data_IF_179949023496
#
_entry.id   IF_179949023496
#
_cell.length_a   1.000
_cell.length_b   1.000
_cell.length_c   1.000
_cell.angle_alpha   90.00
_cell.angle_beta   90.00
_cell.angle_gamma   90.00
#
_symmetry.space_group_name_H-M   'P 1'
#
loop_
_entity.id
_entity.type
_entity.pdbx_description
1 polymer ?
#
# COMPACT_ATOMS: atom_id res chain seq x y z
N UNK A 1 6.68 3.38 -0.41
CA UNK A 1 5.43 3.40 -0.53
C UNK A 1 6.04 3.58 -2.07
N UNK A 2 5.04 2.32 -3.02
CA UNK A 2 4.97 2.15 -4.35
C UNK A 2 4.56 3.85 -4.78
N UNK A 3 5.41 4.46 -5.52
CA UNK A 3 5.39 5.86 -6.16
C UNK A 3 4.12 6.01 -6.73
N UNK A 4 3.72 4.90 -7.40
CA UNK A 4 2.39 5.00 -8.20
C UNK A 4 0.73 5.16 -7.08
N UNK A 5 1.38 4.89 -6.10
CA UNK A 5 -0.01 5.16 -4.95
C UNK A 5 -0.11 6.46 -5.00
N UNK A 6 0.50 7.43 -5.42
CA UNK A 6 0.22 9.03 -5.13
C UNK A 6 -0.05 9.49 -5.88
N UNK A 7 -0.51 10.37 -5.59
CA UNK A 7 -1.40 11.31 -6.49
C UNK A 7 0.28 11.93 -7.96
N UNK A 8 0.24 12.53 -8.98
CA UNK A 8 1.38 12.66 -9.88
C UNK A 8 1.74 14.04 -9.30
N UNK A 9 2.80 14.15 -9.44
CA UNK A 9 3.49 15.46 -8.45
C UNK A 9 4.96 16.16 -9.33
N UNK A 10 5.20 17.27 -9.48
CA UNK A 10 6.21 17.76 -10.52
C UNK A 10 7.60 17.33 -9.74
N UNK A 11 8.56 16.77 -10.32
CA UNK A 11 9.81 16.44 -9.42
C UNK A 11 10.78 17.01 -10.67
N UNK A 12 11.93 17.84 -9.51
CA UNK A 12 12.96 18.41 -9.66
C UNK A 12 13.95 16.66 -9.79
N UNK A 13 15.45 17.13 -10.81
CA UNK A 13 16.26 16.28 -11.05
C UNK A 13 17.23 16.49 -9.90
N UNK A 14 17.05 17.11 -8.47
CA UNK A 14 17.88 17.02 -7.40
C UNK A 14 17.14 15.55 -6.59
N UNK A 15 15.97 14.32 -6.93
CA UNK A 15 15.39 13.59 -5.93
C UNK A 15 14.86 12.94 -7.10
N UNK A 16 15.87 11.39 -7.36
CA UNK A 16 15.45 10.00 -7.58
C UNK A 16 14.73 8.75 -7.29
N UNK A 17 13.93 8.60 -7.76
CA UNK A 17 13.14 7.37 -7.47
C UNK A 17 13.79 6.74 -8.21
N UNK A 18 14.09 5.28 -7.41
CA UNK A 18 14.55 3.84 -8.23
C UNK A 18 13.53 2.46 -8.17
N UNK A 19 12.28 3.38 -8.04
CA UNK A 19 10.45 2.71 -7.12
C UNK A 19 10.64 1.70 -6.27
N UNK A 20 9.63 0.50 -6.28
CA UNK A 20 9.96 -0.50 -4.98
C UNK A 20 9.68 -1.48 -5.46
N UNK A 21 10.66 -2.31 -4.83
CA UNK A 21 11.17 -3.77 -5.39
C UNK A 21 9.86 -4.42 -4.37
N UNK A 22 9.34 -4.88 -5.24
CA UNK A 22 8.68 -6.66 -5.41
C UNK A 22 9.64 -7.40 -4.80
N UNK A 23 9.41 -8.38 -3.16
CA UNK A 23 10.24 -9.76 -3.14
C UNK A 23 9.77 -10.78 -3.81
N UNK A 24 9.84 -11.18 -4.38
CA UNK A 24 9.57 -12.90 -5.31
C UNK A 24 9.11 -13.90 -3.99
N UNK A 25 7.99 -14.27 -4.50
CA UNK A 25 7.20 -15.48 -4.00
C UNK A 25 8.23 -16.87 -3.10
N UNK A 26 8.58 -16.87 -2.13
CA UNK A 26 9.36 -18.21 -1.88
C UNK A 26 8.44 -19.61 -1.51
N UNK A 27 9.14 -20.38 -1.70
CA UNK A 27 8.44 -22.01 -1.02
C UNK A 27 8.03 -21.95 0.36
N UNK A 28 6.17 -21.67 0.71
CA UNK A 28 5.40 -21.64 1.94
C UNK A 28 6.06 -22.94 2.12
N UNK A 29 5.77 -23.04 4.09
CA UNK A 29 5.86 -24.36 4.44
C UNK A 29 4.62 -25.26 3.96
N UNK A 30 5.09 -26.60 4.10
CA UNK A 30 4.12 -27.81 3.86
C UNK A 30 2.87 -27.45 4.42
N UNK A 31 2.64 -27.57 5.28
CA UNK A 31 1.52 -27.49 6.57
C UNK A 31 0.54 -26.20 6.15
N UNK A 32 1.21 -24.83 5.39
CA UNK A 32 0.83 -23.56 5.40
C UNK A 32 0.23 -24.19 3.92
N UNK A 33 1.20 -24.30 2.70
CA UNK A 33 0.40 -25.07 1.65
C UNK A 33 -0.70 -25.39 1.31
N UNK A 34 -0.95 -26.71 2.11
CA UNK A 34 -1.53 -27.66 1.79
C UNK A 34 -3.10 -26.68 2.20
N UNK A 35 -3.01 -25.95 3.27
CA UNK A 35 -3.66 -25.36 3.90
C UNK A 35 -4.57 -24.59 3.00
N UNK A 36 -3.54 -23.80 2.50
CA UNK A 36 -4.23 -22.39 1.55
C UNK A 36 -4.43 -22.90 0.42
N UNK A 37 -3.95 -24.51 -0.60
CA UNK A 37 -4.27 -24.52 -1.43
C UNK A 37 -5.24 -25.10 -1.59
N UNK A 38 -6.32 -25.46 -0.77
CA UNK A 38 -7.43 -26.65 -0.59
C UNK A 38 -8.18 -26.02 -1.75
N UNK A 39 -8.62 -27.43 -2.75
CA UNK A 39 -9.42 -27.51 -3.73
C UNK A 39 -10.89 -26.74 -3.86
N UNK A 40 -11.29 -27.25 -2.68
CA UNK A 40 -12.66 -26.94 -2.01
C UNK A 40 -12.99 -25.34 -1.60
N UNK A 41 -11.82 -25.04 -1.13
CA UNK A 41 -11.76 -23.26 -0.68
C UNK A 41 -11.53 -22.29 -2.19
N UNK A 42 -12.71 -21.17 -1.99
CA UNK A 42 -12.93 -20.16 -2.73
C UNK A 42 -11.66 -19.36 -3.13
N UNK A 43 -11.23 -19.62 -1.75
CA UNK A 43 -9.84 -18.23 -2.02
C UNK A 43 -9.44 -18.11 -0.13
N UNK A 44 -8.54 -17.86 0.20
CA UNK A 44 -7.63 -17.41 1.01
C UNK A 44 -7.78 -16.13 1.78
N UNK A 45 -8.30 -15.68 2.84
CA UNK A 45 -8.11 -14.40 3.63
C UNK A 45 -7.08 -14.31 4.61
N UNK A 46 -6.18 -13.08 4.15
CA UNK A 46 -5.05 -13.11 4.99
C UNK A 46 -5.53 -12.31 6.05
N UNK A 47 -5.06 -11.57 7.41
CA UNK A 47 -5.63 -11.20 8.70
C UNK A 47 -4.02 -10.85 8.95
N UNK A 48 -3.56 -9.85 8.82
CA UNK A 48 -2.32 -8.94 9.29
C UNK A 48 -1.99 -8.18 9.70
N UNK A 49 -1.82 -7.27 11.47
CA UNK A 49 -1.97 -6.40 11.73
C UNK A 49 -0.49 -5.52 12.13
N UNK A 50 0.59 -6.75 11.20
CA UNK A 50 1.42 -5.89 12.18
C UNK A 50 2.22 -6.38 13.51
N UNK A 51 3.57 -5.88 13.89
CA UNK A 51 3.89 -6.35 15.35
C UNK A 51 3.40 -4.96 16.49
N UNK A 52 3.21 -4.27 15.74
CA UNK A 52 3.06 -3.09 17.06
C UNK A 52 1.43 -2.65 17.30
N UNK A 53 0.52 -3.99 16.60
CA UNK A 53 -0.43 -3.52 16.97
C UNK A 53 -0.89 -5.40 17.23
N UNK A 54 -0.96 -5.68 18.68
CA UNK A 54 -0.71 -6.79 19.26
C UNK A 54 -2.33 -7.38 19.93
N UNK A 55 -2.76 -8.25 19.39
CA UNK A 55 -3.91 -8.72 19.53
C UNK A 55 -4.43 -9.04 20.97
N UNK A 56 -3.55 -9.11 22.01
CA UNK A 56 -3.18 -9.64 23.51
C UNK A 56 -4.02 -8.17 24.15
N UNK A 57 -3.53 -6.88 23.27
CA UNK A 57 -3.90 -5.36 23.80
C UNK A 57 -5.40 -5.11 23.32
N UNK A 58 -5.83 -6.07 22.51
CA UNK A 58 -7.35 -5.77 21.32
C UNK A 58 -8.66 -5.46 22.71
N UNK A 59 -9.53 -4.59 22.56
CA UNK A 59 -10.51 -4.67 23.44
C UNK A 59 -10.96 -6.06 23.19
N UNK A 60 -12.22 -7.04 24.12
CA UNK A 60 -12.52 -7.88 23.96
C UNK A 60 -13.55 -8.25 23.30
N UNK A 61 -14.48 -7.05 22.84
CA UNK A 61 -15.59 -7.03 22.18
C UNK A 61 -15.07 -6.72 20.41
N UNK A 62 -14.09 -6.08 20.60
CA UNK A 62 -13.18 -6.33 19.09
C UNK A 62 -13.04 -7.36 18.47
N UNK A 63 -12.33 -7.98 19.67
CA UNK A 63 -11.74 -9.51 19.24
C UNK A 63 -12.95 -10.19 18.90
N UNK A 64 -13.94 -10.22 19.52
CA UNK A 64 -14.38 -11.17 19.61
C UNK A 64 -15.46 -10.91 18.32
N UNK A 65 -15.99 -9.85 17.83
CA UNK A 65 -16.47 -9.33 16.56
C UNK A 65 -15.75 -9.54 15.14
N UNK A 66 -14.21 -9.66 15.27
CA UNK A 66 -12.98 -10.65 14.16
C UNK A 66 -13.55 -11.86 13.83
N UNK A 67 -13.49 -12.72 15.39
CA UNK A 67 -13.46 -14.08 15.26
C UNK A 67 -15.13 -14.46 14.89
N UNK A 68 -15.95 -13.67 15.30
CA UNK A 68 -17.96 -14.22 14.54
C UNK A 68 -17.93 -13.74 12.96
N UNK A 69 -17.24 -12.44 12.78
CA UNK A 69 -17.03 -12.20 11.20
C UNK A 69 -16.38 -13.30 10.41
N UNK A 70 -14.58 -14.05 11.20
CA UNK A 70 -14.04 -14.80 10.59
C UNK A 70 -14.57 -16.12 10.33
N UNK A 71 -15.27 -16.27 11.31
CA UNK A 71 -16.28 -17.55 11.05
C UNK A 71 -17.38 -18.21 9.83
N UNK A 72 -17.67 -16.57 9.79
CA UNK A 72 -19.32 -17.07 8.63
C UNK A 72 -18.36 -17.08 7.32
N UNK A 73 -17.11 -17.25 7.17
CA UNK A 73 -16.34 -17.18 5.83
C UNK A 73 -16.47 -18.71 5.96
N UNK A 74 -17.11 -19.49 5.70
CA UNK A 74 -16.39 -21.26 5.75
C UNK A 74 -16.45 -21.78 4.80
N UNK A 75 -16.48 -20.93 3.33
CA UNK A 75 -16.37 -21.16 2.23
C UNK A 75 -14.17 -21.01 1.21
N UNK A 76 -13.81 -19.92 2.67
CA UNK A 76 -12.98 -19.33 2.31
C UNK A 76 -11.75 -19.99 3.29
N UNK A 77 -10.37 -20.08 3.20
CA UNK A 77 -9.25 -20.30 4.27
C UNK A 77 -9.36 -19.29 4.96
N UNK A 78 -9.22 -18.84 6.36
CA UNK A 78 -8.59 -17.36 6.66
C UNK A 78 -6.97 -18.12 7.84
N UNK A 79 -5.93 -17.27 7.16
CA UNK A 79 -4.75 -17.50 7.80
C UNK A 79 -4.70 -16.17 9.06
N UNK A 80 -4.45 -15.87 10.09
CA UNK A 80 -4.55 -14.57 10.74
C UNK A 80 -3.60 -14.82 11.85
N UNK A 81 -2.87 -13.73 11.91
CA UNK A 81 -1.42 -13.76 12.37
C UNK A 81 -2.03 -13.31 13.80
N UNK A 82 -1.61 -13.94 14.78
CA UNK A 82 -2.48 -13.35 15.87
C UNK A 82 -1.45 -13.96 17.17
N UNK A 83 -1.01 -12.90 18.21
CA UNK A 83 -0.15 -12.87 19.41
C UNK A 83 -0.99 -12.46 20.89
N UNK A 84 -2.64 -12.97 20.70
CA UNK A 84 -2.99 -13.07 21.68
C UNK A 84 -3.64 -13.91 22.20
N UNK A 85 -4.47 -14.10 23.72
CA UNK A 85 -4.89 -14.99 24.42
C UNK A 85 -5.68 -15.95 23.04
N UNK A 86 -5.45 -17.35 24.11
CA UNK A 86 -6.36 -18.50 23.10
C UNK A 86 -7.58 -18.31 22.93
N UNK A 87 -8.39 -18.47 22.04
CA UNK A 87 -9.17 -18.31 21.13
C UNK A 87 -10.07 -19.54 20.24
N UNK A 88 -11.84 -19.63 20.25
CA UNK A 88 -11.98 -20.60 19.84
C UNK A 88 -12.46 -19.82 18.68
N UNK A 89 -11.53 -20.74 17.53
CA UNK A 89 -12.17 -19.84 15.94
C UNK A 89 -12.90 -21.85 14.67
N UNK A 90 -13.47 -21.68 14.19
CA UNK A 90 -13.53 -22.39 12.88
C UNK A 90 -12.51 -22.96 12.44
N UNK A 91 -12.71 -24.89 12.16
CA UNK A 91 -11.50 -25.14 11.37
C UNK A 91 -10.88 -24.73 9.77
N UNK A 92 -11.45 -23.85 9.63
CA UNK A 92 -11.37 -23.14 7.99
C UNK A 92 -10.37 -21.39 9.20
N UNK A 93 -10.18 -21.39 10.07
CA UNK A 93 -9.57 -20.17 10.18
C UNK A 93 -8.42 -20.67 11.20
N UNK A 94 -6.77 -21.13 10.38
CA UNK A 94 -5.49 -20.71 11.34
C UNK A 94 -4.98 -19.66 11.75
N UNK A 95 -4.88 -19.43 13.32
CA UNK A 95 -4.38 -18.80 14.26
C UNK A 95 -2.54 -19.16 14.12
N UNK A 96 -1.80 -18.25 13.58
CA UNK A 96 -0.61 -18.31 13.76
C UNK A 96 0.27 -16.86 13.98
N UNK A 97 1.57 -16.90 14.91
CA UNK A 97 1.79 -15.97 15.79
C UNK A 97 2.61 -14.87 14.56
N UNK A 98 3.52 -16.20 13.63
CA UNK A 98 4.31 -15.51 12.70
C UNK A 98 3.75 -16.48 11.57
N UNK A 99 3.86 -15.50 10.40
CA UNK A 99 3.41 -15.59 9.27
C UNK A 99 4.29 -15.13 7.72
N UNK A 100 4.33 -16.39 7.04
CA UNK A 100 5.23 -15.74 5.95
C UNK A 100 4.50 -15.03 4.81
N UNK A 101 4.20 -13.83 4.99
CA UNK A 101 3.22 -12.42 4.55
C UNK A 101 3.70 -12.41 3.27
N UNK A 102 4.20 -12.12 3.03
CA UNK A 102 4.60 -11.51 1.29
C UNK A 102 4.00 -13.12 0.49
N UNK A 103 4.52 -14.31 0.90
CA UNK A 103 4.42 -15.44 0.13
C UNK A 103 3.29 -15.94 -0.10
N UNK A 104 2.06 -15.71 1.53
CA UNK A 104 0.88 -15.77 1.30
C UNK A 104 0.15 -14.38 0.08
N UNK A 105 0.45 -13.33 -0.20
CA UNK A 105 -0.17 -12.39 -0.23
C UNK A 105 0.32 -13.09 -2.33
N UNK A 106 1.03 -13.58 -2.42
CA UNK A 106 1.70 -14.13 -4.01
C UNK A 106 1.07 -15.07 -4.74
N UNK A 107 0.45 -15.88 -3.36
CA UNK A 107 -0.25 -17.36 -3.79
C UNK A 107 -1.25 -16.84 -4.51
N UNK A 108 -1.88 -17.38 -5.47
CA UNK A 108 -2.64 -17.16 -6.19
C UNK A 108 -4.18 -17.41 -6.16
N UNK A 109 -4.45 -18.10 -4.61
CA UNK A 109 -5.40 -18.50 -4.16
C UNK A 109 -6.27 -17.67 -3.03
N UNK A 110 -4.97 -16.30 -2.64
CA UNK A 110 -5.08 -15.32 -1.92
C UNK A 110 -6.28 -13.97 -2.47
N UNK A 111 -7.01 -13.91 -1.52
CA UNK A 111 -8.27 -12.83 -2.41
C UNK A 111 -8.80 -11.82 -1.51
N UNK A 112 -8.15 -11.38 -0.16
CA UNK A 112 -8.19 -11.02 0.36
C UNK A 112 -6.97 -10.28 1.25
N UNK A 113 -6.39 -9.30 1.78
CA UNK A 113 -5.81 -8.95 2.66
C UNK A 113 -6.49 -7.87 3.61
N UNK A 114 -6.76 -8.64 4.44
CA UNK A 114 -7.07 -7.53 6.01
C UNK A 114 -5.86 -6.85 6.81
N UNK A 115 -5.77 -5.78 6.92
CA UNK A 115 -4.22 -5.24 7.74
C UNK A 115 -4.23 -4.15 8.28
N UNK A 116 -3.30 -3.63 9.16
CA UNK A 116 -3.70 -2.09 9.78
C UNK A 116 -3.11 -0.91 8.46
N UNK A 117 -2.87 -1.43 7.75
CA UNK A 117 -2.61 -0.64 6.87
C UNK A 117 -0.85 0.09 6.41
N UNK A 118 0.23 -0.47 7.68
CA UNK A 118 1.53 0.11 7.29
C UNK A 118 2.14 0.16 6.13
N UNK A 119 2.83 0.56 5.91
CA UNK A 119 3.78 0.84 4.97
C UNK A 119 4.20 -0.18 4.14
N UNK A 120 4.50 -1.17 4.27
CA UNK A 120 5.46 -3.11 4.23
C UNK A 120 3.76 -3.29 4.18
N UNK A 121 2.92 -3.29 4.54
CA UNK A 121 1.90 -4.47 4.69
C UNK A 121 1.06 -3.38 3.12
N UNK A 122 1.01 -2.19 3.10
CA UNK A 122 -0.03 -1.87 1.62
C UNK A 122 1.58 -2.23 0.15
N UNK A 123 2.87 -1.86 0.05
CA UNK A 123 3.66 -2.35 -0.51
C UNK A 123 3.19 -3.42 -0.93
N UNK A 124 3.66 -5.08 0.19
CA UNK A 124 3.11 -5.91 -0.15
C UNK A 124 1.96 -6.32 -1.00
N UNK A 125 0.81 -5.71 -0.64
CA UNK A 125 -0.64 -5.66 -1.16
C UNK A 125 -0.87 -5.03 -2.63
N UNK A 126 0.26 -3.97 -2.93
CA UNK A 126 0.39 -3.61 -4.26
C UNK A 126 0.81 -4.63 -5.19
N UNK A 127 2.19 -4.99 -4.68
CA UNK A 127 3.44 -5.82 -5.00
C UNK A 127 2.73 -7.23 -5.92
N UNK A 128 1.51 -7.96 -4.98
CA UNK A 128 0.61 -8.89 -5.54
C UNK A 128 -0.56 -8.65 -6.19
N UNK A 129 -1.03 -7.39 -6.39
CA UNK A 129 -2.28 -6.97 -6.85
C UNK A 129 -3.54 -7.87 -5.97
N UNK A 130 -3.68 -7.99 -4.45
CA UNK A 130 -4.09 -8.31 -3.76
C UNK A 130 -5.43 -7.21 -3.20
N UNK A 131 -6.39 -7.60 -3.26
CA UNK A 131 -7.71 -6.79 -2.83
C UNK A 131 -7.69 -6.49 -1.14
N UNK A 132 -7.80 -5.70 -0.76
CA UNK A 132 -7.34 -5.13 0.66
C UNK A 132 -7.71 -4.32 1.41
N UNK A 133 -8.74 -4.92 2.95
CA UNK A 133 -9.17 -3.80 3.57
C UNK A 133 -8.07 -3.04 4.67
N UNK A 134 -8.28 -2.08 4.58
CA UNK A 134 -6.67 -1.31 5.74
C UNK A 134 -8.18 -0.76 7.28
N UNK A 135 -7.48 -1.31 8.39
CA UNK A 135 -8.22 -0.65 9.16
C UNK A 135 -6.35 0.07 9.89
N UNK A 136 -6.86 1.26 9.63
CA UNK A 136 -5.95 2.19 10.32
C UNK A 136 -5.59 2.32 11.84
N UNK A 137 -4.74 2.31 12.20
CA UNK A 137 -4.77 2.15 14.11
C UNK A 137 -3.94 3.08 14.25
N UNK A 138 -2.71 3.91 13.60
CA UNK A 138 -2.29 5.33 14.42
C UNK A 138 -0.78 5.63 12.75
N UNK A 139 0.17 6.77 13.23
CA UNK A 139 0.66 7.28 12.73
C UNK A 139 0.19 7.52 10.93
N UNK A 140 1.15 6.90 10.03
CA UNK A 140 0.74 7.50 8.41
C UNK A 140 -0.44 6.32 7.91
N UNK A 141 -1.00 5.33 8.62
CA UNK A 141 -1.84 3.97 8.34
C UNK A 141 -2.37 4.68 8.19
N UNK A 142 -3.19 5.65 7.96
CA UNK A 142 -4.84 6.50 7.32
C UNK A 142 -4.34 6.92 5.97
N UNK A 143 -3.43 7.27 5.97
CA UNK A 143 -2.59 8.23 4.67
C UNK A 143 -2.23 7.19 3.74
N UNK A 144 -1.61 5.96 4.23
CA UNK A 144 -1.42 5.06 3.34
C UNK A 144 -2.73 4.33 2.79
N UNK A 145 -3.83 4.06 3.45
CA UNK A 145 -5.15 3.54 3.12
C UNK A 145 -5.94 4.12 2.23
N UNK A 146 -6.04 5.30 2.78
CA UNK A 146 -6.79 6.21 1.47
C UNK A 146 -6.04 6.01 0.38
N UNK A 147 -4.37 6.28 0.34
CA UNK A 147 -3.94 5.94 -1.07
C UNK A 147 -4.03 4.82 -1.81
N UNK A 148 -4.38 3.74 -1.42
CA UNK A 148 -4.64 2.69 -1.57
C UNK A 148 -6.38 2.40 -1.95
N UNK A 149 -7.05 2.63 -1.04
CA UNK A 149 -8.37 3.17 -1.75
C UNK A 149 -8.29 4.40 -3.07
N UNK A 150 -7.95 5.35 -3.05
CA UNK A 150 -7.69 6.13 -4.45
C UNK A 150 -7.06 5.21 -5.29
N UNK A 151 -6.53 4.36 -5.26
CA UNK A 151 -5.98 3.43 -6.59
C UNK A 151 -6.87 2.30 -6.55
N UNK A 152 -8.30 1.85 -5.78
CA UNK A 152 -9.16 1.49 -6.12
C UNK A 152 -8.83 -0.15 -5.71
N UNK A 153 -8.22 -0.69 -5.18
CA UNK A 153 -7.82 -2.03 -4.91
C UNK A 153 -8.39 -2.27 -3.27
N UNK A 154 -8.35 -1.20 -2.79
CA UNK A 154 -8.90 -1.46 -1.22
C UNK A 154 -10.12 -0.31 -0.25
N UNK A 155 -10.21 -0.71 0.19
CA UNK A 155 -11.02 0.07 1.17
C UNK A 155 -10.91 -0.03 2.43
N UNK A 156 -11.21 1.13 3.34
CA UNK A 156 -10.88 1.51 4.49
C UNK A 156 -12.23 1.28 5.73
N UNK A 157 -11.52 -0.04 6.86
CA UNK A 157 -12.24 -0.11 7.80
C UNK A 157 -12.18 0.76 8.89
N UNK A 158 -13.33 1.12 9.52
CA UNK A 158 -13.47 2.15 11.09
C UNK A 158 -13.18 1.32 11.73
N UNK A 159 -12.34 1.56 12.84
CA UNK A 159 -11.53 0.77 13.92
C UNK A 159 -12.33 1.18 15.02
N UNK A 160 -13.30 2.50 14.87
CA UNK A 160 -14.81 2.89 15.84
C UNK A 160 -16.17 2.23 16.09
N UNK A 161 -16.10 1.69 14.13
CA UNK A 161 -17.34 0.71 14.13
C UNK A 161 -17.36 -0.70 14.01
N UNK A 162 -16.28 -1.06 14.59
CA UNK A 162 -16.07 -2.75 14.63
C UNK A 162 -17.09 -3.56 15.10
N UNK A 163 -17.93 -4.18 14.55
CA UNK A 163 -19.02 -5.32 14.80
C UNK A 163 -18.88 -6.24 13.77
N UNK A 164 -19.25 -7.42 13.92
CA UNK A 164 -19.50 -8.65 13.28
C UNK A 164 -20.39 -8.34 11.79
N UNK A 165 -21.10 -7.64 11.88
CA UNK A 165 -22.39 -7.74 10.77
C UNK A 165 -21.06 -6.49 9.91
N UNK A 166 -20.72 -5.68 10.42
CA UNK A 166 -19.72 -4.52 9.90
C UNK A 166 -18.81 -4.80 9.14
N UNK A 167 -18.10 -6.18 9.85
CA UNK A 167 -16.83 -6.91 9.20
C UNK A 167 -17.38 -7.13 7.84
N UNK A 168 -18.43 -8.17 8.43
CA UNK A 168 -18.88 -9.23 7.14
C UNK A 168 -19.35 -8.51 5.91
N UNK A 169 -19.53 -7.53 5.88
CA UNK A 169 -20.25 -6.49 4.64
C UNK A 169 -19.10 -6.11 4.01
N UNK A 170 -18.28 -5.81 4.93
CA UNK A 170 -17.05 -5.02 4.36
C UNK A 170 -16.25 -5.85 3.41
N UNK A 171 -16.12 -7.41 4.27
CA UNK A 171 -15.38 -8.72 3.73
C UNK A 171 -16.21 -8.61 2.40
N UNK A 172 -17.70 -8.83 2.34
CA UNK A 172 -17.91 -9.58 1.31
C UNK A 172 -18.47 -8.66 0.02
N UNK A 173 -18.24 -6.97 0.57
CA UNK A 173 -18.05 -5.94 -0.34
C UNK A 173 -16.54 -6.53 -1.22
N UNK A 174 -15.71 -6.34 -0.72
CA UNK A 174 -14.75 -6.69 -1.82
C UNK A 174 -14.83 -7.59 -2.12
N UNK A 175 -14.32 -8.92 -1.62
CA UNK A 175 -14.67 -10.46 -2.39
C UNK A 175 -15.69 -10.43 -3.44
N UNK A 176 -16.73 -9.60 -3.42
CA UNK A 176 -17.73 -9.62 -4.57
C UNK A 176 -17.81 -9.02 -5.82
N UNK A 177 -17.17 -7.68 -5.15
CA UNK A 177 -16.96 -6.47 -6.46
C UNK A 177 -15.32 -6.72 -6.81
N UNK A 178 -15.40 -7.20 -8.15
CA UNK A 178 -14.68 -7.84 -9.32
C UNK A 178 -13.67 -6.38 -9.09
N UNK A 179 -14.16 -5.35 -8.87
CA UNK A 179 -13.41 -4.10 -9.60
C UNK A 179 -12.21 -3.86 -8.41
N UNK A 180 -12.34 -4.28 -7.34
CA UNK A 180 -10.75 -4.39 -6.41
C UNK A 180 -9.85 -5.01 -6.98
N UNK A 181 -10.35 -6.66 -7.69
CA UNK A 181 -9.45 -7.52 -7.98
C UNK A 181 -8.66 -6.76 -9.09
N UNK A 182 -9.44 -6.48 -9.86
CA UNK A 182 -9.04 -5.94 -11.40
C UNK A 182 -7.97 -4.67 -11.31
N UNK A 183 -8.78 -3.54 -10.28
CA UNK A 183 -7.33 -2.63 -9.67
C UNK A 183 -6.57 -2.97 -9.32
N UNK A 184 -6.18 -3.43 -8.44
CA UNK A 184 -4.90 -4.13 -8.11
C UNK A 184 -4.25 -5.35 -8.96
N UNK A 185 -4.47 -5.65 -9.72
CA UNK A 185 -4.10 -6.45 -10.78
C UNK A 185 -3.41 -5.04 -11.79
N UNK A 186 -4.03 -4.42 -12.04
CA UNK A 186 -3.70 -3.38 -12.89
C UNK A 186 -2.30 -2.73 -12.24
N UNK A 187 -2.45 -2.17 -11.26
CA UNK A 187 -1.68 -1.50 -10.52
C UNK A 187 -0.28 -2.39 -10.19
N UNK A 188 -0.24 -3.65 -9.75
CA UNK A 188 0.81 -4.68 -10.21
C UNK A 188 1.44 -4.50 -11.18
N UNK A 189 1.02 -4.44 -12.26
CA UNK A 189 1.38 -4.82 -13.87
C UNK A 189 2.09 -2.89 -14.22
N UNK A 190 1.42 -1.98 -13.83
CA UNK A 190 2.21 -1.02 -13.77
C UNK A 190 3.16 -0.82 -13.03
N UNK A 191 3.60 -1.33 -11.78
CA UNK A 191 4.51 -1.42 -10.84
C UNK A 191 5.01 -2.38 -11.32
N UNK A 192 5.30 -2.94 -12.27
CA UNK A 192 6.46 -3.99 -12.86
C UNK A 192 7.06 -3.76 -14.37
N UNK A 193 6.06 -2.73 -14.61
CA UNK A 193 6.58 -2.38 -16.10
C UNK A 193 7.42 -1.10 -16.07
N UNK A 194 9.05 -1.49 -15.87
CA UNK A 194 10.06 -0.66 -15.63
C UNK A 194 11.23 -1.65 -16.52
N UNK A 195 11.54 -0.29 -17.88
CA UNK A 195 12.57 -0.87 -18.64
C UNK A 195 13.76 -1.80 -18.01
N UNK A 196 14.11 -1.62 -16.50
CA UNK A 196 14.83 -1.96 -15.62
C UNK A 196 14.40 -2.46 -14.49
N UNK A 197 15.40 -3.55 -13.94
CA UNK A 197 14.53 -4.15 -12.89
C UNK A 197 15.05 -2.91 -11.48
N UNK A 198 13.95 -3.06 -10.42
CA UNK A 198 14.10 -2.04 -9.44
C UNK A 198 15.65 -1.76 -9.14
N UNK A 199 16.22 -2.56 -8.62
CA UNK A 199 17.72 -2.42 -8.21
C UNK A 199 18.22 -2.66 -9.64
N UNK A 200 18.55 -2.95 -10.51
CA UNK A 200 19.52 -2.70 -11.47
C UNK A 200 19.33 -1.07 -11.49
N UNK A 201 18.07 -0.10 -11.89
CA UNK A 201 18.12 1.20 -11.62
C UNK A 201 18.71 2.17 -10.78
N UNK A 202 18.40 1.36 -9.06
CA UNK A 202 18.97 2.12 -8.26
C UNK A 202 20.64 1.86 -8.61
N UNK A 203 21.21 0.65 -8.67
CA UNK A 203 22.66 0.82 -9.13
C UNK A 203 23.03 1.66 -10.14
N UNK A 204 22.09 1.63 -11.52
CA UNK A 204 22.47 2.44 -12.44
C UNK A 204 22.67 4.26 -12.28
N UNK A 205 21.65 4.58 -11.18
CA UNK A 205 21.46 5.80 -10.71
C UNK A 205 22.55 6.06 -9.65
N UNK A 206 22.84 5.21 -9.05
CA UNK A 206 24.58 5.47 -7.78
C UNK A 206 25.37 5.63 -8.55
N UNK A 207 25.50 4.80 -9.59
CA UNK A 207 27.18 4.72 -10.20
C UNK A 207 27.04 6.14 -11.14
N UNK A 208 25.90 6.21 -12.07
CA UNK A 208 25.86 7.89 -12.42
C UNK A 208 25.97 8.69 -11.54
N UNK A 209 25.82 9.25 -10.01
CA UNK A 209 25.94 9.91 -9.20
C UNK A 209 27.49 9.76 -8.88
N UNK A 210 27.62 8.86 -8.76
CA UNK A 210 29.68 9.21 -8.14
C UNK A 210 30.56 9.37 -9.74
N UNK A 211 30.04 9.02 -10.95
CA UNK A 211 30.47 9.31 -11.89
C UNK A 211 30.77 10.68 -12.29
N UNK A 212 29.75 11.50 -11.93
CA UNK A 212 29.92 12.83 -11.20
C UNK A 212 30.09 13.87 -10.35
N UNK A 213 30.85 12.95 -9.10
CA UNK A 213 31.70 13.15 -8.05
C UNK A 213 30.23 13.54 -7.10
N UNK A 214 29.55 13.29 -7.15
CA UNK A 214 28.31 13.96 -6.18
C UNK A 214 27.50 14.57 -7.08
N UNK A 215 27.50 15.59 -7.61
CA UNK A 215 26.46 16.40 -8.72
C UNK A 215 26.36 16.29 -9.76
N UNK A 216 24.94 16.03 -10.32
CA UNK A 216 25.11 16.33 -11.82
C UNK A 216 25.63 17.76 -12.43
N UNK A 217 25.76 17.26 -13.57
CA UNK A 217 25.99 18.70 -14.83
C UNK A 217 25.07 19.55 -14.64
N UNK A 218 25.37 20.59 -14.49
CA UNK A 218 24.29 22.05 -14.86
C UNK A 218 23.27 21.95 -15.65
N UNK A 219 23.34 20.96 -16.53
CA UNK A 219 22.04 20.84 -18.08
C UNK A 219 20.70 20.06 -17.16
N UNK A 220 21.05 19.33 -16.65
CA UNK A 220 20.15 18.26 -15.88
C UNK A 220 19.23 19.01 -14.67
N UNK A 221 19.85 20.33 -14.53
CA UNK A 221 18.64 21.33 -13.50
C UNK A 221 18.31 22.21 -14.27
N UNK A 222 16.59 22.38 -13.21
CA UNK A 222 15.71 22.87 -14.70
C UNK A 222 16.29 24.22 -14.03
N UNK A 223 16.29 25.56 -15.30
CA UNK A 223 17.19 26.99 -15.43
C UNK A 223 16.26 27.76 -14.04
N UNK A 224 14.95 27.19 -13.58
CA UNK A 224 13.88 27.89 -12.59
C UNK A 224 14.47 27.42 -11.21
N UNK A 225 15.24 26.66 -10.93
CA UNK A 225 16.15 26.78 -9.68
C UNK A 225 17.24 28.11 -9.61
N UNK A 226 17.51 28.45 -10.26
CA UNK A 226 18.27 30.21 -10.48
C UNK A 226 17.69 31.53 -10.44
N UNK A 227 16.00 30.85 -10.71
CA UNK A 227 15.29 32.32 -10.50
C UNK A 227 15.08 33.23 -8.86
N UNK A 228 15.34 34.48 -9.48
CA UNK A 228 15.23 35.30 -8.44
C UNK A 228 13.91 34.72 -7.84
N UNK A 229 13.34 35.57 -6.19
CA UNK A 229 12.49 35.41 -5.36
C UNK A 229 11.53 36.42 -5.89
N UNK A 230 12.13 37.82 -6.43
CA UNK A 230 11.21 38.39 -7.59
C UNK A 230 10.82 38.13 -8.19
N UNK A 231 11.11 37.39 -9.40
CA UNK A 231 10.87 36.84 -10.76
C UNK A 231 9.82 35.57 -10.38
N UNK A 232 10.32 34.87 -9.40
CA UNK A 232 9.43 33.85 -9.18
C UNK A 232 8.01 34.33 -8.77
N UNK A 233 7.76 35.45 -8.00
CA UNK A 233 6.64 35.79 -7.49
C UNK A 233 5.95 36.71 -8.30
N UNK A 234 6.41 37.13 -9.73
CA UNK A 234 5.95 37.38 -10.62
C UNK A 234 5.90 39.75 -9.84
N UNK A 235 6.90 39.94 -8.87
CA UNK A 235 6.76 40.77 -8.01
C UNK A 235 7.45 42.41 -9.36
N UNK A 236 8.64 41.40 -9.79
CA UNK A 236 8.86 42.40 -11.39
C UNK A 236 8.59 42.65 -12.36
N UNK A 237 7.01 41.83 -13.01
CA UNK A 237 5.88 41.86 -13.68
C UNK A 237 5.12 42.87 -12.88
N UNK A 238 4.73 42.72 -11.70
CA UNK A 238 3.78 44.04 -11.50
C UNK A 238 4.40 45.36 -11.32
N UNK A 239 5.59 45.74 -10.90
CA UNK A 239 6.26 46.50 -10.99
C UNK A 239 6.42 46.95 -12.27
N UNK A 240 6.43 46.75 -13.38
CA UNK A 240 6.88 47.13 -14.55
C UNK A 240 5.34 47.73 -15.34
N UNK A 241 4.59 46.45 -14.62
CA UNK A 241 3.09 46.80 -15.50
C UNK A 241 2.09 48.57 -14.40
N UNK A 242 3.02 48.66 -13.26
CA UNK A 242 2.85 49.48 -12.63
C UNK A 242 3.14 51.12 -13.19
N UNK A 243 4.63 50.65 -13.35
CA UNK A 243 5.23 52.22 -14.25
C UNK A 243 4.51 52.25 -15.25
N UNK A 244 3.82 50.96 -16.27
CA UNK A 244 3.45 51.40 -17.42
C UNK A 244 2.60 52.18 -17.42
N UNK A 245 1.29 52.12 -16.58
CA UNK A 245 -0.21 52.45 -16.37
C UNK A 245 -0.06 54.06 -16.20
N UNK A 246 1.46 54.13 -15.12
CA UNK A 246 1.77 55.70 -14.62
C UNK A 246 2.28 56.74 -15.67
N UNK A 247 2.85 56.14 -16.56
CA UNK A 247 3.31 57.02 -18.01
C UNK A 247 2.35 56.82 -19.14
N UNK A 248 1.18 56.02 -18.65
CA UNK A 248 -0.19 56.12 -20.08
C UNK A 248 -1.27 56.90 -18.90
N UNK A 249 -0.89 57.40 -18.07
CA UNK A 249 -1.81 58.16 -16.99
C UNK A 249 -1.41 59.23 -17.22
N UNK A 250 -0.13 60.17 -17.26
CA UNK A 250 0.25 61.13 -17.74
C UNK A 250 -0.18 61.52 -19.48
#
# INVERSE_FOLDING_TARGET
MPELLYPPAPRTNDYYSYGSYCNDAKTLPKDIYDFVSDPLSRGTIIVAFGTLVPWHAAPKHKLQAFVDALNNFTDYRVIWSYNGSPIEVANHVRLLEWIPQNDLLLHRKTVLFISHGGLKSVKEAACSGTPSLFMPMFAEQMRNAWLARNKGFADILNKFLVTSDYLEEKIRMVLNERNYKTRGNVLKEELLDHPLSTLDHATFLVNRLLKYEGKFPDFFYPRSSHISYLANLNIDVLLLASVVLLLVSQ
#
